data_IF_182731226523
#
_entry.id   IF_182731226523
#
_cell.length_a   1.000
_cell.length_b   1.000
_cell.length_c   1.000
_cell.angle_alpha   90.00
_cell.angle_beta   90.00
_cell.angle_gamma   90.00
#
_symmetry.space_group_name_H-M   'P 1'
#
loop_
_entity.id
_entity.type
_entity.pdbx_description
1 polymer ?
#
# COMPACT_ATOMS: atom_id res chain seq x y z
N UNK A 1 -26.29 -0.29 -23.47
CA UNK A 1 -25.31 1.14 -23.57
C UNK A 1 -24.03 1.19 -22.42
N UNK A 2 -23.53 0.38 -21.79
CA UNK A 2 -22.80 0.98 -20.75
C UNK A 2 -21.42 -0.62 -20.69
N UNK A 3 -20.81 0.24 -21.62
CA UNK A 3 -19.28 -1.02 -21.97
C UNK A 3 -17.94 0.18 -21.88
N UNK A 4 -18.10 1.28 -22.18
CA UNK A 4 -17.07 2.12 -22.52
C UNK A 4 -16.46 2.93 -21.35
N UNK A 5 -16.92 2.56 -20.05
CA UNK A 5 -16.50 2.86 -18.80
C UNK A 5 -15.38 2.01 -18.46
N UNK A 6 -15.95 0.86 -18.83
CA UNK A 6 -15.56 -0.20 -18.17
C UNK A 6 -13.57 -0.74 -18.65
N UNK A 7 -13.46 0.23 -20.06
CA UNK A 7 -11.77 0.30 -20.71
C UNK A 7 -11.76 1.31 -20.69
N UNK A 8 -11.77 2.10 -20.04
CA UNK A 8 -10.96 3.74 -19.88
C UNK A 8 -9.77 3.21 -19.57
N UNK A 9 -8.79 3.43 -19.71
CA UNK A 9 -7.03 3.03 -19.82
C UNK A 9 -6.44 3.90 -18.29
N UNK A 10 -7.01 4.89 -18.65
CA UNK A 10 -7.17 6.01 -17.30
C UNK A 10 -6.32 5.51 -16.52
N UNK A 11 -7.65 4.58 -15.54
CA UNK A 11 -7.99 4.19 -14.29
C UNK A 11 -6.45 2.96 -14.20
N UNK A 12 -6.03 1.95 -14.97
CA UNK A 12 -4.85 1.46 -14.53
C UNK A 12 -4.10 2.57 -14.89
N UNK A 13 -3.45 3.68 -16.04
CA UNK A 13 -2.69 4.31 -16.36
C UNK A 13 -2.13 5.25 -14.84
N UNK A 14 -2.84 6.36 -14.81
CA UNK A 14 -2.52 6.40 -13.09
C UNK A 14 -2.38 5.56 -12.33
N UNK A 15 -3.01 4.25 -11.74
CA UNK A 15 -3.01 3.69 -10.62
C UNK A 15 -1.18 3.31 -11.22
N UNK A 16 -0.77 2.92 -11.87
CA UNK A 16 0.68 2.48 -12.91
C UNK A 16 1.38 3.44 -12.22
N UNK A 17 1.47 4.86 -12.62
CA UNK A 17 1.78 5.85 -12.33
C UNK A 17 2.21 6.09 -10.83
N UNK A 18 1.49 6.19 -10.22
CA UNK A 18 1.08 6.07 -8.64
C UNK A 18 1.97 4.96 -7.99
N UNK A 19 1.89 4.13 -8.14
CA UNK A 19 2.61 3.08 -7.86
C UNK A 19 4.18 2.86 -8.38
N UNK A 20 4.32 3.55 -9.32
CA UNK A 20 5.57 3.95 -9.43
C UNK A 20 6.47 4.83 -8.45
N UNK A 21 5.64 5.90 -8.40
CA UNK A 21 6.14 7.06 -7.34
C UNK A 21 5.90 6.22 -6.10
N UNK A 22 4.83 5.85 -5.62
CA UNK A 22 5.39 5.13 -4.14
C UNK A 22 6.50 3.94 -4.21
N UNK A 23 6.58 3.10 -5.10
CA UNK A 23 7.71 2.04 -5.16
C UNK A 23 8.74 2.77 -4.90
N UNK A 24 9.04 4.09 -5.56
CA UNK A 24 10.15 5.08 -6.30
C UNK A 24 10.91 5.46 -4.40
N UNK A 25 9.60 5.71 -3.51
CA UNK A 25 9.78 6.90 -2.18
C UNK A 25 9.84 5.28 -1.09
N UNK A 26 9.91 4.39 -1.70
CA UNK A 26 9.97 2.86 -0.80
C UNK A 26 11.47 2.62 -1.24
N UNK A 27 11.84 2.32 -2.35
CA UNK A 27 13.24 1.99 -2.98
C UNK A 27 14.33 3.19 -2.36
N UNK A 28 14.32 4.20 -2.81
CA UNK A 28 14.95 5.32 -2.23
C UNK A 28 16.06 5.44 -0.70
N UNK A 29 16.84 5.09 -0.63
CA UNK A 29 18.21 5.07 0.86
C UNK A 29 17.17 6.39 1.31
N UNK A 30 17.51 6.30 2.82
CA UNK A 30 16.63 7.46 3.62
C UNK A 30 17.78 8.97 3.42
N UNK A 31 18.97 8.65 2.60
CA UNK A 31 19.73 9.57 2.29
C UNK A 31 19.28 10.67 0.88
N UNK A 32 18.97 9.45 0.29
CA UNK A 32 18.24 9.81 -0.81
C UNK A 32 16.94 11.16 -0.81
N UNK A 33 15.81 10.43 0.15
CA UNK A 33 14.38 10.88 0.31
C UNK A 33 14.47 10.78 1.50
N UNK A 34 13.90 11.94 2.73
CA UNK A 34 14.07 12.21 3.96
C UNK A 34 12.80 10.91 4.72
N UNK A 35 12.77 10.27 5.31
CA UNK A 35 12.13 9.11 5.75
C UNK A 35 11.12 9.75 6.27
N UNK A 36 10.68 10.67 7.06
CA UNK A 36 9.66 11.37 7.50
C UNK A 36 8.58 11.95 5.85
N UNK A 37 9.44 12.67 5.03
CA UNK A 37 8.66 13.05 4.12
C UNK A 37 7.97 11.96 3.40
N UNK A 38 8.74 10.79 3.09
CA UNK A 38 8.28 9.92 2.39
C UNK A 38 7.09 9.27 3.53
N UNK A 39 6.79 9.01 4.48
CA UNK A 39 6.06 8.69 5.31
C UNK A 39 4.41 9.82 4.26
N UNK A 40 5.18 10.65 5.07
CA UNK A 40 3.90 11.71 4.78
C UNK A 40 3.69 11.66 3.82
N UNK A 41 3.78 11.70 2.42
CA UNK A 41 3.28 11.40 1.12
C UNK A 41 2.66 10.22 1.10
N UNK A 42 3.26 9.20 1.47
CA UNK A 42 2.66 7.94 1.62
C UNK A 42 1.44 7.59 2.23
N UNK A 43 1.38 8.02 3.41
CA UNK A 43 -0.33 8.71 4.69
C UNK A 43 -0.93 9.45 3.52
N UNK A 44 -0.73 10.42 3.00
CA UNK A 44 -1.85 11.50 1.88
C UNK A 44 -2.49 10.47 0.88
N UNK A 45 -1.34 9.72 0.36
CA UNK A 45 -1.90 8.63 -1.01
C UNK A 45 -2.60 7.93 -0.45
N UNK A 46 -2.35 7.03 1.13
CA UNK A 46 -3.53 5.93 1.55
C UNK A 46 -4.59 6.81 1.72
N UNK A 47 -4.79 8.06 2.50
CA UNK A 47 -6.08 8.82 2.69
C UNK A 47 -7.30 8.91 1.76
N UNK A 48 -6.18 9.57 0.48
CA UNK A 48 -7.34 9.94 -0.40
C UNK A 48 -7.64 8.57 -1.11
N UNK A 49 -6.85 7.41 -1.40
CA UNK A 49 -7.46 6.61 -1.88
C UNK A 49 -8.49 5.52 -1.24
N UNK A 50 -8.28 5.96 0.39
CA UNK A 50 -9.61 5.48 1.36
C UNK A 50 -10.94 6.11 1.23
N UNK A 51 -10.63 7.41 1.19
CA UNK A 51 -11.95 8.05 0.97
C UNK A 51 -12.57 8.16 -0.51
N UNK A 52 -12.29 7.11 -1.27
CA UNK A 52 -13.15 6.80 -2.35
C UNK A 52 -14.10 5.84 -2.30
N UNK A 53 -15.05 5.82 -2.81
CA UNK A 53 -16.43 5.36 -2.57
C UNK A 53 -16.17 3.64 -2.94
N UNK A 54 -16.65 3.17 -2.60
CA UNK A 54 -16.29 1.19 -2.39
C UNK A 54 -16.20 0.75 -3.58
N UNK A 55 -17.02 1.05 -4.33
CA UNK A 55 -17.00 0.49 -5.77
C UNK A 55 -15.61 0.62 -6.54
N UNK A 56 -15.47 1.77 -5.87
CA UNK A 56 -14.24 2.47 -6.86
C UNK A 56 -12.87 1.81 -6.44
N UNK A 57 -13.14 1.85 -4.80
CA UNK A 57 -11.84 0.84 -4.20
C UNK A 57 -11.69 -0.45 -4.62
N UNK A 58 -13.04 -1.07 -5.15
CA UNK A 58 -12.70 -2.25 -5.53
C UNK A 58 -12.25 -2.19 -6.89
N UNK A 59 -12.42 -1.66 -7.71
CA UNK A 59 -12.35 -1.46 -8.72
C UNK A 59 -10.32 -0.94 -9.04
N UNK A 60 -10.06 -0.27 -7.91
CA UNK A 60 -8.56 0.18 -7.99
C UNK A 60 -7.81 -1.20 -7.03
N UNK A 61 -8.04 -1.92 -6.38
CA UNK A 61 -8.06 -3.25 -6.13
C UNK A 61 -7.51 -3.78 -7.33
N UNK A 62 -8.87 -4.30 -7.98
CA UNK A 62 -8.26 -5.17 -9.19
C UNK A 62 -7.45 -4.97 -9.63
N UNK A 63 -7.68 -3.90 -10.12
CA UNK A 63 -6.09 -2.58 -11.43
C UNK A 63 -4.62 -3.39 -10.17
N UNK A 64 -4.49 -3.27 -8.64
CA UNK A 64 -3.59 -3.33 -8.55
C UNK A 64 -3.29 -4.70 -8.49
N UNK A 65 -4.25 -5.76 -8.35
CA UNK A 65 -4.19 -7.19 -8.40
C UNK A 65 -3.30 -7.56 -10.23
N UNK A 66 -3.91 -6.86 -10.75
CA UNK A 66 -3.89 -6.92 -12.75
C UNK A 66 -2.15 -6.76 -12.62
N UNK A 67 -2.02 -5.60 -12.27
CA UNK A 67 -0.48 -5.20 -11.96
C UNK A 67 0.59 -6.12 -11.76
N UNK A 68 0.21 -6.62 -10.61
CA UNK A 68 1.25 -7.80 -9.51
C UNK A 68 1.48 -9.40 -10.31
N UNK A 69 0.19 -9.28 -10.91
CA UNK A 69 0.33 -10.95 -12.14
C UNK A 69 0.87 -10.42 -12.98
N UNK A 70 1.16 -8.48 -13.72
CA UNK A 70 1.65 -8.89 -14.72
C UNK A 70 3.20 -8.27 -14.24
N UNK A 71 3.44 -8.25 -13.15
CA UNK A 71 5.16 -7.87 -13.14
C UNK A 71 6.47 -8.65 -12.69
N UNK A 72 6.87 -8.53 -13.35
CA UNK A 72 8.33 -9.02 -13.72
C UNK A 72 9.47 -9.31 -12.40
N UNK A 73 9.54 -8.19 -11.95
CA UNK A 73 10.27 -7.92 -10.90
C UNK A 73 9.72 -8.50 -9.68
N UNK A 74 10.51 -9.81 -8.91
CA UNK A 74 9.73 -10.36 -7.52
C UNK A 74 9.77 -9.21 -6.58
N UNK A 75 10.49 -8.71 -6.50
CA UNK A 75 10.00 -6.74 -5.05
C UNK A 75 9.04 -6.57 -5.63
N UNK A 76 9.03 -5.81 -6.82
CA UNK A 76 8.26 -4.99 -6.95
C UNK A 76 6.62 -5.58 -6.96
N UNK A 77 6.73 -7.05 -7.37
CA UNK A 77 5.33 -8.35 -7.37
C UNK A 77 5.20 -8.30 -5.78
N UNK A 78 5.98 -8.11 -4.38
CA UNK A 78 5.66 -8.25 -3.52
C UNK A 78 4.67 -6.99 -2.92
N UNK A 79 6.02 -6.55 -3.18
CA UNK A 79 5.37 -4.76 -3.03
C UNK A 79 3.95 -4.68 -3.40
N UNK A 80 3.27 -4.61 -4.70
CA UNK A 80 2.63 -4.38 -5.36
C UNK A 80 1.42 -5.69 -4.62
N UNK A 81 1.56 -6.78 -3.99
CA UNK A 81 0.57 -7.52 -3.49
C UNK A 81 0.39 -6.91 -1.85
N UNK A 82 1.66 -6.71 -1.27
CA UNK A 82 1.31 -6.03 0.42
C UNK A 82 0.60 -4.70 0.16
N UNK A 83 0.92 -3.63 -1.21
CA UNK A 83 0.39 -2.10 -0.87
C UNK A 83 -1.30 -2.16 -0.54
N UNK A 84 -1.87 -2.96 -0.86
CA UNK A 84 -3.61 -2.84 -0.59
C UNK A 84 -3.70 -2.66 1.18
N UNK A 85 -3.09 -3.90 1.50
CA UNK A 85 -3.37 -4.10 2.79
C UNK A 85 -2.36 -3.17 4.04
N UNK A 86 -1.10 -2.72 3.76
CA UNK A 86 -0.25 -1.37 3.94
C UNK A 86 -1.05 -0.46 4.14
N UNK A 87 -1.90 -0.16 3.56
CA UNK A 87 -2.98 1.06 3.51
C UNK A 87 -4.18 1.28 4.23
N UNK A 88 -4.79 -0.06 4.62
CA UNK A 88 -5.79 -0.35 4.98
C UNK A 88 -6.56 -0.59 4.10
N UNK A 89 -6.89 -0.68 2.86
CA UNK A 89 -8.07 -0.87 1.71
C UNK A 89 -8.63 -2.01 2.36
N UNK A 90 -7.76 -3.45 2.43
CA UNK A 90 -8.29 -4.72 2.70
C UNK A 90 -7.88 -4.91 4.26
N UNK A 91 -9.02 -5.63 4.65
CA UNK A 91 -8.68 -6.22 6.61
C UNK A 91 -7.14 -6.73 6.52
N UNK A 92 -7.29 -7.46 7.93
CA UNK A 92 -6.53 -9.08 7.95
C UNK A 92 -7.70 -9.90 7.40
N UNK A 93 -6.52 -10.30 6.73
CA UNK A 93 -7.56 -11.98 6.11
C UNK A 93 -6.51 -12.77 7.66
N UNK A 94 -7.92 -13.03 8.64
CA UNK A 94 -7.68 -13.84 9.20
C UNK A 94 -7.34 -15.49 8.42
N UNK A 95 -6.14 -16.22 8.65
CA UNK A 95 -6.03 -16.74 8.75
C UNK A 95 -6.51 -17.71 9.44
N UNK A 96 -7.68 -18.81 9.25
CA UNK A 96 -8.35 -20.07 10.33
C UNK A 96 -6.98 -20.70 10.55
N UNK A 97 -6.24 -20.82 11.35
CA UNK A 97 -4.83 -21.77 11.71
C UNK A 97 -4.04 -21.24 12.64
N UNK A 98 -3.38 -21.40 13.57
CA UNK A 98 -2.87 -20.94 14.57
C UNK A 98 -1.60 -21.56 14.50
N UNK A 99 -0.49 -20.09 14.10
CA UNK A 99 0.97 -20.59 14.11
C UNK A 99 1.51 -20.48 12.41
N UNK A 100 1.04 -19.72 11.62
CA UNK A 100 2.90 -18.92 11.22
C UNK A 100 2.17 -17.53 10.64
N UNK A 101 3.03 -16.82 11.28
CA UNK A 101 3.24 -15.31 10.82
C UNK A 101 3.57 -15.04 10.24
N UNK A 102 3.06 -15.42 8.52
CA UNK A 102 3.74 -15.27 7.71
C UNK A 102 2.98 -14.46 6.38
N UNK A 103 3.17 -13.20 6.38
CA UNK A 103 4.06 -11.95 5.26
C UNK A 103 4.25 -10.70 5.79
N UNK A 104 5.65 -10.45 7.00
CA UNK A 104 5.16 -9.18 7.28
C UNK A 104 5.76 -7.82 5.90
N UNK A 105 5.18 -7.37 5.50
CA UNK A 105 5.82 -6.27 4.13
C UNK A 105 6.98 -5.72 3.87
N UNK A 106 7.84 -5.94 3.31
CA UNK A 106 8.54 -6.33 2.57
C UNK A 106 9.51 -4.87 2.35
N UNK A 107 9.15 -3.64 2.54
CA UNK A 107 9.71 -2.44 4.22
C UNK A 107 8.36 -1.40 3.91
N UNK A 108 7.31 -0.81 2.85
CA UNK A 108 6.83 0.42 2.95
C UNK A 108 6.40 1.03 4.09
N UNK A 109 7.78 2.38 4.41
CA UNK A 109 8.89 2.13 4.57
C UNK A 109 9.11 2.23 6.41
N UNK A 110 9.03 1.14 6.53
CA UNK A 110 9.13 0.55 8.30
C UNK A 110 7.16 1.06 8.74
N UNK A 111 6.44 0.48 7.57
CA UNK A 111 5.13 0.28 7.97
C UNK A 111 4.29 1.67 7.96
N UNK A 112 4.97 2.34 7.98
CA UNK A 112 4.91 4.00 8.09
C UNK A 112 5.74 4.42 9.92
N UNK A 113 6.84 4.23 9.47
CA UNK A 113 7.26 4.64 10.54
C UNK A 113 7.16 4.11 12.34
N UNK A 114 6.32 3.35 12.14
CA UNK A 114 5.54 2.70 13.46
C UNK A 114 4.31 3.54 13.83
N UNK A 115 3.65 3.96 12.90
CA UNK A 115 2.30 4.72 13.25
C UNK A 115 2.66 5.91 14.58
N UNK A 116 3.46 6.39 14.60
CA UNK A 116 3.97 7.80 15.89
C UNK A 116 4.13 7.11 17.44
N UNK A 117 5.51 6.82 17.77
CA UNK A 117 5.64 7.21 19.68
C UNK A 117 4.63 6.32 20.38
N UNK A 118 4.12 5.56 21.30
CA UNK A 118 3.86 5.54 22.56
C UNK A 118 3.54 4.09 23.60
N UNK A 119 3.30 4.13 24.87
CA UNK A 119 4.21 5.16 26.09
C UNK A 119 4.90 4.80 26.97
N UNK A 120 5.74 5.91 27.94
CA UNK A 120 6.10 5.51 28.85
C UNK A 120 5.26 4.90 29.91
N UNK A 121 5.18 3.57 30.53
CA UNK A 121 4.45 3.19 31.75
C UNK A 121 5.24 3.85 33.26
N UNK A 122 5.23 4.72 33.34
CA UNK A 122 5.17 5.32 35.01
C UNK A 122 4.81 4.65 35.84
N UNK A 123 4.55 3.13 36.21
CA UNK A 123 3.75 2.98 37.41
C UNK A 123 5.07 3.53 38.29
N UNK A 124 4.55 3.98 39.45
CA UNK A 124 5.84 4.22 40.67
C UNK A 124 6.23 5.00 40.90
N UNK A 125 6.40 5.72 41.81
CA UNK A 125 5.66 5.55 43.30
C UNK A 125 4.79 5.91 43.53
#
# INVERSE_FOLDING_TARGET
>A
MTDMADRDPLVPALTGMLVDVVWWLESCGDEEVDPDSAVKIMESVGGELLRLPSARRERLLQVLADLAEAEQDPARRDFLTGFPFAIGMVGDQESRGPGELRTRPADLKRCLAAAGELPEPACGD
#
